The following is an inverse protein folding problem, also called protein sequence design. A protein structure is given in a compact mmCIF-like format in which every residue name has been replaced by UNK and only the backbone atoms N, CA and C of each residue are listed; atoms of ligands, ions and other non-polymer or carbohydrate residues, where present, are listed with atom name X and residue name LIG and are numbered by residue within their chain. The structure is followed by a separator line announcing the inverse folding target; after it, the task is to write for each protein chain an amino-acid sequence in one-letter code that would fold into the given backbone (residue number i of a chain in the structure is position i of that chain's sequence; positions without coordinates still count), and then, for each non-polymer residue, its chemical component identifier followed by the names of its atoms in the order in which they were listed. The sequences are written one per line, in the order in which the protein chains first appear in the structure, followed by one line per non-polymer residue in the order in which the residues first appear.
data_IF_093834855651
#
_entry.id   IF_093834855651
#
_cell.length_a   1.000
_cell.length_b   1.000
_cell.length_c   1.000
_cell.angle_alpha   90.00
_cell.angle_beta   90.00
_cell.angle_gamma   90.00
#
_symmetry.space_group_name_H-M   'P 1'
#
loop_
_entity.id
_entity.type
_entity.pdbx_description
1 polymer ?
#
# COMPACT_ATOMS: atom_id res chain seq x y z
N UNK A 1 -5.97 -33.54 42.76
CA UNK A 1 -4.53 -32.87 42.43
C UNK A 1 -3.38 -32.84 42.10
N UNK A 2 -3.55 -33.54 41.07
CA UNK A 2 -2.64 -34.21 40.07
C UNK A 2 -2.14 -32.73 39.28
N UNK A 3 -3.25 -31.77 38.30
CA UNK A 3 -2.94 -30.95 37.28
C UNK A 3 -1.95 -30.01 38.26
N UNK A 4 -2.06 -29.25 38.56
CA UNK A 4 -1.11 -28.44 39.73
C UNK A 4 0.65 -28.44 39.56
N UNK A 5 0.64 -29.65 40.20
CA UNK A 5 1.98 -30.57 40.01
C UNK A 5 2.50 -30.81 38.55
N UNK A 6 2.17 -31.30 37.81
CA UNK A 6 2.55 -30.91 36.95
C UNK A 6 3.20 -30.13 36.13
N UNK A 7 2.12 -28.40 36.29
CA UNK A 7 2.52 -27.33 35.70
C UNK A 7 3.56 -26.88 36.63
N UNK A 8 3.98 -27.37 37.75
CA UNK A 8 4.74 -26.80 38.51
C UNK A 8 6.18 -27.64 37.95
N UNK A 9 6.08 -28.54 37.46
CA UNK A 9 7.31 -29.62 37.08
C UNK A 9 7.66 -29.17 35.66
N UNK A 10 6.50 -28.62 34.74
CA UNK A 10 7.22 -27.74 33.55
C UNK A 10 7.66 -26.53 33.68
N UNK A 11 6.76 -25.35 34.46
CA UNK A 11 7.83 -24.45 34.77
C UNK A 11 9.40 -24.66 35.30
N UNK A 12 9.63 -25.68 36.41
CA UNK A 12 10.80 -25.92 36.66
C UNK A 12 11.96 -25.93 35.83
N UNK A 13 11.10 -27.20 34.45
CA UNK A 13 12.10 -27.30 33.38
C UNK A 13 12.73 -25.77 32.56
N UNK A 14 12.04 -25.11 32.71
CA UNK A 14 12.11 -23.62 31.81
C UNK A 14 13.33 -22.88 32.62
N UNK A 15 13.96 -23.28 33.86
CA UNK A 15 15.02 -22.96 34.61
C UNK A 15 16.14 -23.92 34.68
N UNK A 16 16.21 -24.52 33.82
CA UNK A 16 17.52 -25.12 33.28
C UNK A 16 18.10 -23.90 32.89
N UNK A 17 19.65 -23.74 33.42
CA UNK A 17 20.80 -23.03 33.05
C UNK A 17 21.35 -23.71 32.02
N UNK A 18 20.86 -23.34 30.18
CA UNK A 18 21.51 -23.59 29.84
C UNK A 18 23.23 -22.68 29.01
N UNK A 19 24.34 -22.92 28.98
CA UNK A 19 25.17 -22.55 28.66
C UNK A 19 26.22 -23.31 27.35
N UNK A 20 25.44 -21.82 26.41
CA UNK A 20 26.25 -22.26 25.03
C UNK A 20 27.60 -21.20 25.38
N UNK A 21 28.65 -22.04 25.03
CA UNK A 21 29.98 -21.04 24.86
C UNK A 21 30.43 -21.46 23.75
N UNK A 22 30.99 -19.93 22.66
CA UNK A 22 31.31 -20.08 21.60
C UNK A 22 33.07 -20.10 22.32
N UNK A 23 34.38 -21.15 21.83
CA UNK A 23 35.17 -20.70 22.07
C UNK A 23 35.99 -21.28 20.54
N UNK A 24 37.14 -20.01 19.85
CA UNK A 24 37.58 -19.90 19.36
C UNK A 24 38.68 -21.20 19.13
N UNK A 25 38.54 -21.62 18.07
CA UNK A 25 39.34 -23.39 17.68
C UNK A 25 40.92 -23.09 17.83
N UNK A 26 41.51 -22.07 17.33
CA UNK A 26 42.72 -21.78 16.63
C UNK A 26 43.63 -21.15 18.90
N UNK A 27 43.13 -20.09 19.04
CA UNK A 27 43.06 -19.74 20.71
C UNK A 27 42.87 -20.38 21.78
N UNK A 28 41.48 -21.10 21.90
CA UNK A 28 41.12 -21.22 23.04
C UNK A 28 40.25 -20.17 23.81
N UNK A 29 40.40 -18.96 23.52
CA UNK A 29 39.82 -17.41 24.07
C UNK A 29 38.10 -17.86 23.98
N UNK A 30 37.70 -17.15 24.84
CA UNK A 30 35.99 -17.33 25.09
C UNK A 30 35.80 -16.13 25.07
N UNK A 31 35.67 -15.89 23.46
CA UNK A 31 35.22 -14.40 23.15
C UNK A 31 34.35 -13.84 23.58
N UNK A 32 33.05 -14.94 23.09
CA UNK A 32 31.52 -14.45 23.79
C UNK A 32 30.77 -15.04 24.38
N UNK A 33 30.97 -15.51 26.17
CA UNK A 33 30.50 -16.25 26.98
C UNK A 33 28.72 -15.48 27.34
N UNK A 34 28.01 -15.26 26.13
CA UNK A 34 26.56 -14.99 26.43
C UNK A 34 25.82 -15.90 26.78
N UNK A 35 25.36 -15.53 28.22
CA UNK A 35 24.59 -16.72 28.73
C UNK A 35 23.24 -16.35 27.84
N UNK A 36 22.85 -16.97 27.46
CA UNK A 36 21.79 -17.21 26.22
C UNK A 36 20.75 -18.02 26.88
N UNK A 37 20.00 -17.52 28.45
CA UNK A 37 18.83 -17.67 28.82
C UNK A 37 18.21 -17.91 27.80
N UNK A 38 16.74 -18.51 27.95
CA UNK A 38 16.00 -18.66 26.88
C UNK A 38 15.26 -17.02 26.86
N UNK A 39 15.21 -17.12 28.12
CA UNK A 39 14.67 -15.35 28.47
C UNK A 39 15.14 -14.05 27.49
N UNK A 40 16.43 -13.98 27.49
CA UNK A 40 17.37 -13.19 26.17
C UNK A 40 17.29 -13.32 24.74
N UNK A 41 16.97 -14.35 24.79
CA UNK A 41 16.04 -15.08 23.40
C UNK A 41 15.33 -14.47 22.67
N UNK A 42 14.31 -14.36 24.08
CA UNK A 42 12.83 -13.74 23.74
C UNK A 42 12.70 -12.55 23.73
N UNK A 43 13.57 -11.92 24.42
CA UNK A 43 13.97 -10.59 24.77
C UNK A 43 14.05 -9.67 23.55
N UNK A 44 15.22 -10.37 22.72
CA UNK A 44 16.22 -9.54 21.62
C UNK A 44 14.64 -10.09 20.42
N UNK A 45 14.10 -11.41 19.82
CA UNK A 45 13.29 -11.09 19.27
C UNK A 45 11.93 -10.61 19.58
N UNK A 46 11.26 -10.11 20.38
CA UNK A 46 10.63 -9.39 20.85
C UNK A 46 11.11 -7.51 20.01
N UNK A 47 12.06 -7.32 20.45
CA UNK A 47 12.65 -5.85 20.11
C UNK A 47 12.57 -6.03 18.90
N UNK A 48 12.98 -6.86 18.14
CA UNK A 48 13.58 -7.19 16.66
C UNK A 48 12.41 -7.34 16.01
N UNK A 49 11.71 -8.22 16.68
CA UNK A 49 9.94 -7.86 16.09
C UNK A 49 9.31 -6.54 15.63
N UNK A 50 9.32 -5.62 17.09
CA UNK A 50 8.88 -4.18 16.88
C UNK A 50 9.23 -3.48 16.16
N UNK A 51 10.80 -3.56 15.83
CA UNK A 51 11.88 -3.11 15.05
C UNK A 51 11.38 -3.22 13.14
N UNK A 52 11.32 -4.78 13.07
CA UNK A 52 10.56 -4.92 12.18
C UNK A 52 9.24 -4.73 11.39
N UNK A 53 8.46 -4.66 12.55
CA UNK A 53 6.90 -3.74 12.05
C UNK A 53 7.14 -2.46 11.84
N UNK A 54 7.96 -1.73 12.80
CA UNK A 54 8.38 -0.38 12.56
C UNK A 54 8.69 -0.21 11.15
N UNK A 55 9.59 -0.75 10.99
CA UNK A 55 10.32 -0.56 9.60
C UNK A 55 9.50 -1.37 8.61
N UNK A 56 8.47 -2.15 8.81
CA UNK A 56 7.74 -2.27 7.42
C UNK A 56 6.78 -1.29 7.55
N UNK A 57 5.96 -0.33 8.38
CA UNK A 57 4.85 0.72 8.46
C UNK A 57 5.86 1.73 7.69
N UNK A 58 7.47 2.10 8.18
CA UNK A 58 7.95 2.97 7.64
C UNK A 58 7.72 2.87 6.45
N UNK A 59 8.62 1.37 5.56
CA UNK A 59 8.42 1.00 3.92
C UNK A 59 7.40 1.41 3.63
N UNK A 60 6.03 0.73 4.41
CA UNK A 60 4.87 1.15 3.41
C UNK A 60 4.37 2.61 3.39
N UNK A 61 4.74 3.30 4.27
CA UNK A 61 4.59 5.00 3.88
C UNK A 61 5.21 6.01 3.46
N UNK A 62 6.64 5.35 3.35
CA UNK A 62 7.32 6.19 2.15
C UNK A 62 7.42 5.50 0.59
N UNK A 63 6.93 3.92 0.73
CA UNK A 63 6.93 3.52 -0.66
C UNK A 63 5.46 3.86 -1.54
N UNK A 64 5.35 3.79 -2.72
CA UNK A 64 4.29 4.29 -3.60
C UNK A 64 2.98 3.07 -3.17
N UNK A 65 3.06 1.80 -2.47
CA UNK A 65 2.20 1.18 -2.05
C UNK A 65 1.18 1.54 -1.74
N UNK A 66 0.93 2.95 -1.21
CA UNK A 66 0.19 3.68 -0.25
C UNK A 66 -1.17 3.89 -1.47
N UNK A 67 -0.40 4.19 -2.69
CA UNK A 67 -0.89 4.68 -3.81
C UNK A 67 -1.53 3.37 -4.71
N UNK A 68 -1.28 2.16 -4.32
CA UNK A 68 -1.45 1.44 -4.72
C UNK A 68 -2.98 0.38 -4.44
N UNK A 69 -3.39 0.71 -3.22
CA UNK A 69 -4.65 0.49 -2.62
C UNK A 69 -5.91 1.53 -3.11
N UNK A 70 -6.70 0.91 -4.30
CA UNK A 70 -7.72 1.59 -5.11
C UNK A 70 -8.85 1.88 -3.91
N UNK A 71 -8.66 2.73 -3.65
CA UNK A 71 -9.49 3.11 -2.41
C UNK A 71 -9.06 4.17 -1.60
N UNK A 72 -7.84 4.69 -1.49
CA UNK A 72 -7.38 5.82 -0.87
C UNK A 72 -7.27 7.35 -2.20
N UNK A 73 -8.34 7.10 -2.38
CA UNK A 73 -7.88 8.24 -3.27
C UNK A 73 -7.28 9.80 -2.81
N UNK A 74 -6.39 9.57 -3.65
CA UNK A 74 -5.17 11.37 -2.41
C UNK A 74 -6.50 12.58 -2.82
N UNK A 75 -6.51 13.22 -1.96
CA UNK A 75 -7.49 14.50 -2.09
C UNK A 75 -6.98 15.65 -3.25
N UNK A 76 -5.42 15.60 -3.41
CA UNK A 76 -5.51 16.37 -4.62
C UNK A 76 -5.82 15.40 -5.95
N UNK A 77 -5.99 14.39 -6.30
CA UNK A 77 -6.17 13.34 -7.46
C UNK A 77 -7.71 13.63 -7.38
N UNK A 78 -8.27 13.38 -6.44
CA UNK A 78 -10.10 13.78 -6.70
C UNK A 78 -10.51 15.32 -7.13
N UNK A 79 -9.60 16.34 -6.41
CA UNK A 79 -10.08 17.62 -7.11
C UNK A 79 -9.35 17.87 -8.65
N UNK A 80 -8.52 16.83 -9.00
CA UNK A 80 -7.73 16.93 -10.36
C UNK A 80 -8.64 16.50 -11.22
N UNK A 81 -9.75 15.11 -10.72
CA UNK A 81 -10.76 14.65 -11.50
C UNK A 81 -11.85 14.99 -11.63
N UNK A 82 -12.31 15.86 -10.43
CA UNK A 82 -13.18 16.96 -10.35
C UNK A 82 -13.31 18.20 -11.02
N UNK A 83 -11.87 18.65 -11.14
CA UNK A 83 -11.58 19.57 -12.17
C UNK A 83 -11.69 19.36 -13.75
N UNK A 84 -11.38 18.29 -13.89
CA UNK A 84 -11.21 17.53 -15.32
C UNK A 84 -12.60 17.55 -15.56
N UNK A 85 -13.24 16.49 -15.42
CA UNK A 85 -14.64 16.36 -15.55
C UNK A 85 -15.63 17.27 -15.68
N UNK A 86 -15.39 18.62 -15.18
CA UNK A 86 -16.19 19.83 -15.22
C UNK A 86 -15.58 20.25 -16.24
N UNK A 87 -14.73 20.53 -16.69
CA UNK A 87 -13.69 20.62 -17.79
C UNK A 87 -14.52 20.34 -18.86
N UNK A 88 -14.16 18.92 -19.09
CA UNK A 88 -14.68 18.14 -20.04
C UNK A 88 -16.19 18.32 -20.25
N UNK A 89 -17.30 18.26 -19.23
CA UNK A 89 -19.11 18.83 -19.64
C UNK A 89 -18.90 19.89 -20.27
N UNK A 90 -17.60 21.32 -19.88
CA UNK A 90 -17.98 22.45 -20.41
C UNK A 90 -17.55 22.41 -22.19
N UNK A 91 -16.62 21.79 -22.35
CA UNK A 91 -16.03 21.04 -23.48
C UNK A 91 -17.11 20.46 -24.62
N UNK A 92 -17.91 19.54 -24.05
CA UNK A 92 -18.28 18.53 -24.57
C UNK A 92 -19.74 19.26 -25.15
N UNK A 93 -20.47 19.90 -24.36
CA UNK A 93 -21.40 20.89 -25.11
C UNK A 93 -21.25 22.43 -25.82
N UNK A 94 -20.15 22.92 -25.87
CA UNK A 94 -19.93 23.45 -26.77
C UNK A 94 -19.57 22.90 -27.94
N UNK A 95 -19.18 21.83 -28.17
CA UNK A 95 -18.91 20.63 -29.34
C UNK A 95 -19.72 20.44 -29.77
N UNK A 96 -20.73 20.09 -29.07
CA UNK A 96 -22.29 19.48 -29.22
C UNK A 96 -23.26 20.79 -30.17
N UNK A 97 -23.12 21.98 -29.73
CA UNK A 97 -23.40 23.21 -29.98
C UNK A 97 -22.58 23.82 -31.31
N UNK A 98 -21.37 23.62 -31.54
CA UNK A 98 -20.98 23.78 -32.70
C UNK A 98 -20.98 22.17 -33.85
N UNK A 99 -21.23 21.28 -33.53
CA UNK A 99 -21.79 20.38 -34.66
C UNK A 99 -23.17 20.26 -34.66
N UNK A 100 -24.00 20.97 -34.32
CA UNK A 100 -25.71 21.24 -34.56
C UNK A 100 -25.43 22.48 -35.58
N UNK A 101 -24.58 23.51 -35.19
CA UNK A 101 -24.28 24.75 -36.11
C UNK A 101 -23.68 24.19 -37.72
N UNK A 102 -22.70 23.67 -37.64
CA UNK A 102 -22.15 22.79 -38.79
C UNK A 102 -23.38 22.16 -39.67
N UNK A 103 -24.01 21.20 -39.21
CA UNK A 103 -25.17 20.76 -39.55
C UNK A 103 -26.12 21.72 -39.85
N UNK A 104 -26.02 22.27 -39.59
CA UNK A 104 -27.58 23.20 -40.09
C UNK A 104 -27.09 24.62 -41.04
N UNK A 105 -25.17 24.55 -40.82
CA UNK A 105 -25.07 25.13 -42.36
C UNK A 105 -25.08 24.48 -43.24
N UNK A 106 -24.58 22.94 -43.36
CA UNK A 106 -24.27 22.08 -44.20
C UNK A 106 -25.85 21.88 -45.21
N UNK A 107 -26.84 21.75 -44.39
CA UNK A 107 -28.50 21.63 -44.83
C UNK A 107 -28.80 22.44 -45.47
N UNK A 108 -28.54 23.77 -45.23
CA UNK A 108 -28.94 25.00 -46.07
C UNK A 108 -28.09 25.09 -47.42
N UNK A 109 -26.85 24.91 -46.85
CA UNK A 109 -25.88 24.71 -48.68
C UNK A 109 -25.98 23.76 -49.46
N UNK A 110 -25.98 22.51 -48.97
CA UNK A 110 -26.89 21.21 -49.53
C UNK A 110 -28.14 21.48 -50.01
N UNK A 111 -28.92 22.41 -49.85
CA UNK A 111 -30.64 22.51 -49.87
C UNK A 111 -30.09 22.51 -51.23
N UNK A 112 -30.73 21.45 -52.70
CA UNK A 112 -30.54 21.71 -53.94
C UNK A 112 -31.62 22.90 -54.18
N UNK A 113 -31.16 23.69 -54.99
CA UNK A 113 -31.91 24.81 -56.13
C UNK A 113 -32.82 23.95 -57.05
N UNK A 114 -33.59 24.03 -56.14
CA UNK A 114 -34.97 23.53 -57.19
C UNK A 114 -35.42 24.13 -58.13
N UNK A 115 -34.85 24.70 -59.25
CA UNK A 115 -35.28 25.56 -60.23
C UNK A 115 -36.38 25.11 -60.46
N UNK A 116 -37.39 25.86 -60.40
CA UNK A 116 -39.20 25.70 -60.83
C UNK A 116 -39.03 26.69 -61.80
N UNK A 117 -38.49 26.13 -63.28
CA UNK A 117 -39.34 26.91 -64.43
C UNK A 117 -40.77 26.07 -64.76
N UNK A 118 -41.22 27.18 -65.25
CA UNK A 118 -42.36 27.30 -66.51
C UNK A 118 -44.10 26.46 -65.91
N UNK A 119 -44.48 28.02 -66.22
CA UNK A 119 -46.08 28.36 -66.45
C UNK A 119 -45.65 29.19 -67.87
#
# INVERSE_FOLDING_TARGET
MSEKQKKQKRLTRLRYKYRLVLINEENFEERLSFRLSRLHVYSLLTILSLFWIMLMIYLLAFTSLREYIPGYTDPALKHKIYRLNTTLDSLETKLYANEQYLDNIRRILNKPQTRRYYQ
#
